data_IF_643541500755
#
_entry.id   IF_643541500755
#
_cell.length_a   1.000
_cell.length_b   1.000
_cell.length_c   1.000
_cell.angle_alpha   90.00
_cell.angle_beta   90.00
_cell.angle_gamma   90.00
#
_symmetry.space_group_name_H-M   'P 1'
#
loop_
_entity.id
_entity.type
_entity.pdbx_description
1 polymer ?
#
# COMPACT_ATOMS: atom_id res chain seq x y z
N UNK A 1 0.75 -0.72 14.04
CA UNK A 1 0.55 0.85 13.76
C UNK A 1 -0.08 0.91 12.16
N UNK A 2 -0.11 -0.19 11.53
CA UNK A 2 -0.16 -0.15 9.79
C UNK A 2 -1.99 -0.48 10.28
N UNK A 3 -2.52 -1.65 10.82
CA UNK A 3 -3.40 -1.90 10.79
C UNK A 3 -4.34 -0.91 11.67
N UNK A 4 -3.67 0.06 12.41
CA UNK A 4 -4.51 1.18 12.75
C UNK A 4 -5.32 2.26 11.83
N UNK A 5 -4.29 2.72 11.04
CA UNK A 5 -3.80 3.38 9.91
C UNK A 5 -5.06 2.83 9.28
N UNK A 6 -4.91 1.50 8.44
CA UNK A 6 -6.41 1.02 7.79
C UNK A 6 -7.62 1.34 8.24
N UNK A 7 -7.69 1.28 9.23
CA UNK A 7 -8.99 1.17 10.16
C UNK A 7 -9.01 2.68 10.11
N UNK A 8 -8.50 3.17 10.65
CA UNK A 8 -9.05 4.81 10.61
C UNK A 8 -9.31 5.61 9.04
N UNK A 9 -8.77 5.14 8.52
CA UNK A 9 -8.85 5.42 6.70
C UNK A 9 -10.40 5.21 6.14
N UNK A 10 -10.62 3.89 6.69
CA UNK A 10 -11.91 3.13 6.44
C UNK A 10 -13.42 4.10 7.34
N UNK A 11 -12.85 4.58 8.43
CA UNK A 11 -13.92 5.34 9.55
C UNK A 11 -13.74 6.56 8.81
N UNK A 12 -12.98 7.38 8.18
CA UNK A 12 -13.03 8.70 7.28
C UNK A 12 -13.37 8.26 6.10
N UNK A 13 -14.05 7.01 5.54
CA UNK A 13 -14.70 7.05 4.34
C UNK A 13 -13.83 6.90 2.88
N UNK A 14 -12.59 6.70 3.09
CA UNK A 14 -11.17 6.37 2.51
C UNK A 14 -10.58 5.13 2.44
N UNK A 15 -11.55 4.63 1.43
CA UNK A 15 -11.49 3.18 0.99
C UNK A 15 -10.64 2.62 0.01
N UNK A 16 -10.52 3.66 -0.81
CA UNK A 16 -9.79 3.90 -1.88
C UNK A 16 -8.17 4.07 -1.75
N UNK A 17 -7.41 3.29 -1.18
CA UNK A 17 -6.18 3.22 -1.35
C UNK A 17 -5.75 1.63 -1.50
N UNK A 18 -3.96 1.92 -2.61
CA UNK A 18 -3.21 0.85 -2.49
C UNK A 18 -2.42 0.36 -1.05
N UNK A 19 -2.30 -0.45 -1.38
CA UNK A 19 -1.14 -1.68 -0.17
C UNK A 19 -0.14 -2.06 -0.74
N UNK A 20 0.70 -2.12 -0.52
CA UNK A 20 1.65 -2.81 -0.77
C UNK A 20 3.05 -3.18 0.12
N UNK A 21 3.25 -4.51 0.49
CA UNK A 21 4.38 -4.98 0.70
C UNK A 21 6.02 -4.86 -0.17
N UNK A 22 6.99 -4.33 0.39
CA UNK A 22 8.59 -4.49 -0.17
C UNK A 22 9.21 -5.37 0.86
N UNK A 23 10.42 -6.33 0.25
CA UNK A 23 11.40 -6.75 0.73
C UNK A 23 11.87 -7.05 -0.34
N UNK A 24 12.43 -8.73 -0.64
CA UNK A 24 12.84 -9.60 -2.07
C UNK A 24 12.34 -9.02 -3.07
N UNK A 25 10.61 -8.95 -2.63
CA UNK A 25 10.23 -8.65 -3.69
C UNK A 25 9.24 -7.68 -3.47
N UNK A 26 8.52 -6.98 -4.57
CA UNK A 26 7.13 -5.94 -4.36
C UNK A 26 5.69 -6.49 -4.49
N UNK A 27 5.05 -7.03 -3.79
CA UNK A 27 3.85 -7.30 -3.72
C UNK A 27 2.85 -5.96 -3.53
N UNK A 28 1.39 -6.23 -4.53
CA UNK A 28 0.25 -5.36 -4.29
C UNK A 28 -0.72 -6.13 -3.23
N UNK A 29 -0.73 -5.58 -2.47
CA UNK A 29 -1.85 -6.57 -1.32
C UNK A 29 -3.18 -5.89 -1.29
N UNK A 30 -3.73 -5.38 -1.79
CA UNK A 30 -4.79 -4.48 -1.59
C UNK A 30 -4.82 -4.12 -3.41
N UNK A 31 -5.75 -3.47 -3.78
CA UNK A 31 -5.64 -2.67 -5.05
C UNK A 31 -6.99 -1.10 -4.51
N UNK A 32 -6.75 -0.35 -5.29
CA UNK A 32 -7.10 1.05 -5.24
C UNK A 32 -9.07 0.53 -4.69
N UNK A 33 -9.30 -0.18 -5.91
CA UNK A 33 -11.11 -0.20 -5.62
C UNK A 33 -11.46 -1.42 -4.66
N UNK A 34 -10.35 -1.98 -4.30
CA UNK A 34 -10.64 -3.84 -3.72
C UNK A 34 -11.34 -3.31 -2.58
N UNK A 35 -12.24 -3.46 -1.80
CA UNK A 35 -13.24 -3.20 -0.81
C UNK A 35 -12.31 -3.62 0.99
N UNK A 36 -12.19 -3.07 1.67
CA UNK A 36 -11.18 -3.11 2.38
C UNK A 36 -12.34 -4.59 3.86
N UNK A 37 -11.97 -5.49 3.89
CA UNK A 37 -12.03 -6.27 4.67
C UNK A 37 -11.57 -7.52 5.21
N UNK A 38 -11.95 -8.60 5.78
CA UNK A 38 -11.40 -9.93 6.77
C UNK A 38 -10.62 -10.42 5.38
N UNK A 39 -10.81 -10.43 4.39
CA UNK A 39 -9.28 -11.15 3.55
C UNK A 39 -8.40 -10.19 2.66
N UNK A 40 -8.47 -9.02 3.01
CA UNK A 40 -7.05 -8.16 3.07
C UNK A 40 -6.58 -8.08 4.21
N UNK A 41 -7.40 -8.03 5.43
CA UNK A 41 -6.14 -8.30 6.57
C UNK A 41 -5.75 -9.84 6.54
N UNK A 42 -5.70 -10.64 6.30
CA UNK A 42 -5.36 -12.54 6.25
C UNK A 42 -4.01 -12.17 5.48
N UNK A 43 -4.39 -11.50 4.35
CA UNK A 43 -2.89 -11.06 2.75
C UNK A 43 -2.17 -10.69 3.45
N UNK A 44 -2.27 -9.81 4.29
CA UNK A 44 -1.63 -8.57 4.66
C UNK A 44 -0.70 -9.07 6.13
N UNK A 45 -1.46 -9.85 6.90
CA UNK A 45 -0.86 -10.73 7.80
C UNK A 45 0.49 -12.24 7.35
N UNK A 46 -0.55 -12.49 6.10
CA UNK A 46 0.76 -13.53 5.42
C UNK A 46 1.85 -12.84 4.56
N UNK A 47 1.17 -11.84 4.27
CA UNK A 47 2.76 -11.23 3.72
C UNK A 47 3.65 -10.45 4.30
N UNK A 48 3.74 -10.01 5.80
CA UNK A 48 4.26 -9.49 6.41
C UNK A 48 5.29 -10.79 7.16
N UNK A 49 5.88 -11.47 6.37
CA UNK A 49 7.10 -12.25 7.07
C UNK A 49 8.36 -11.56 6.51
N UNK A 50 9.07 -11.27 7.90
CA UNK A 50 9.69 -10.47 8.24
C UNK A 50 11.26 -11.39 8.39
N UNK A 51 11.91 -11.71 6.90
CA UNK A 51 12.33 -12.75 6.83
C UNK A 51 13.40 -12.06 5.52
N UNK A 52 13.83 -11.02 5.19
CA UNK A 52 14.57 -10.07 4.15
C UNK A 52 15.65 -9.15 4.69
N UNK A 53 16.70 -9.71 4.61
CA UNK A 53 17.70 -9.34 4.93
C UNK A 53 18.11 -7.82 3.35
N UNK A 54 16.97 -7.66 2.54
CA UNK A 54 17.28 -7.00 1.11
C UNK A 54 15.84 -6.23 1.30
N UNK A 55 15.92 -4.96 1.04
CA UNK A 55 14.81 -4.33 0.95
C UNK A 55 15.09 -3.25 -0.30
N UNK A 56 13.90 -3.67 -1.36
CA UNK A 56 13.24 -2.55 -2.69
C UNK A 56 12.91 -1.62 -2.40
N UNK A 57 13.33 -0.64 -1.32
CA UNK A 57 12.79 0.32 -1.36
C UNK A 57 12.27 1.51 -2.33
N UNK A 58 13.34 1.70 -3.21
CA UNK A 58 13.91 2.43 -4.34
C UNK A 58 12.85 2.25 -5.35
N UNK A 59 12.82 0.78 -5.84
CA UNK A 59 11.85 0.17 -6.93
C UNK A 59 10.09 -0.25 -6.13
N UNK A 60 9.75 -0.04 -4.77
CA UNK A 60 9.05 -0.42 -4.28
C UNK A 60 7.91 1.84 -4.19
N UNK A 61 9.12 2.47 -4.11
CA UNK A 61 8.56 3.68 -4.35
C UNK A 61 8.45 3.98 -5.63
N UNK A 62 8.62 3.82 -6.71
CA UNK A 62 8.51 3.87 -8.12
C UNK A 62 7.42 3.16 -8.62
N UNK A 63 7.01 1.78 -8.21
CA UNK A 63 6.17 1.14 -8.53
C UNK A 63 4.71 1.56 -7.79
N UNK A 64 4.76 2.06 -6.65
CA UNK A 64 3.76 3.29 -6.26
C UNK A 64 3.40 4.41 -6.75
N UNK A 65 4.66 4.78 -6.99
CA UNK A 65 4.57 6.03 -7.87
C UNK A 65 3.57 5.86 -9.61
N UNK A 66 3.99 4.94 -10.04
CA UNK A 66 3.56 4.21 -11.42
C UNK A 66 1.94 4.18 -11.10
N UNK A 67 1.73 3.36 -10.06
CA UNK A 67 -0.12 3.10 -9.41
C UNK A 67 -0.66 4.81 -9.33
N UNK A 68 0.31 5.90 -8.86
CA UNK A 68 -0.20 6.87 -8.67
C UNK A 68 -0.69 7.59 -10.23
N UNK A 69 0.00 7.82 -10.76
CA UNK A 69 -0.36 8.15 -12.15
C UNK A 69 -0.80 7.63 -12.97
N UNK A 70 -1.67 6.11 -12.66
CA UNK A 70 -2.46 5.57 -13.67
C UNK A 70 -4.04 6.12 -12.64
N UNK A 71 -4.20 6.34 -11.81
CA UNK A 71 -5.60 6.84 -10.89
C UNK A 71 -5.44 8.46 -11.19
N UNK A 72 -4.57 9.03 -11.48
CA UNK A 72 -4.24 10.76 -11.78
C UNK A 72 -5.10 10.09 -12.98
N UNK A 73 -4.65 9.68 -14.10
CA UNK A 73 -5.14 10.03 -15.40
C UNK A 73 -6.56 9.00 -15.54
N UNK A 74 -7.19 8.01 -15.08
CA UNK A 74 -8.06 7.04 -15.21
C UNK A 74 -9.28 8.05 -14.50
N UNK A 75 -8.99 8.98 -13.02
CA UNK A 75 -10.01 9.17 -12.21
C UNK A 75 -10.59 10.61 -12.24
N UNK A 76 -9.65 11.46 -13.45
CA UNK A 76 -9.41 12.99 -13.70
C UNK A 76 -9.35 13.69 -12.22
N UNK A 77 -8.61 12.37 -10.82
CA UNK A 77 -8.21 13.05 -9.93
C UNK A 77 -6.78 14.39 -9.58
N UNK A 78 -7.16 15.67 -9.42
CA UNK A 78 -6.30 16.13 -9.16
C UNK A 78 -5.72 16.69 -8.07
N UNK A 79 -6.25 15.95 -7.10
CA UNK A 79 -6.15 15.86 -5.25
C UNK A 79 -4.71 15.80 -4.97
N UNK A 80 -4.23 16.05 -4.12
CA UNK A 80 -2.90 15.59 -3.77
C UNK A 80 -2.74 13.90 -3.17
N UNK A 81 -1.79 13.29 -3.78
CA UNK A 81 -1.42 11.77 -3.80
C UNK A 81 -0.59 11.41 -2.74
N UNK A 82 -0.50 10.78 -1.83
CA UNK A 82 0.53 10.42 -0.71
C UNK A 82 1.15 8.69 -0.74
N UNK A 83 2.30 8.94 -0.47
CA UNK A 83 2.81 7.53 -0.35
C UNK A 83 3.00 7.54 0.96
N UNK A 84 2.92 6.67 1.60
CA UNK A 84 3.50 6.18 2.93
C UNK A 84 4.39 5.26 3.19
N UNK A 85 5.69 5.19 3.73
CA UNK A 85 6.83 4.07 3.52
C UNK A 85 6.82 3.82 5.17
N UNK A 86 6.62 2.35 5.16
CA UNK A 86 6.98 2.09 7.10
C UNK A 86 8.15 0.74 6.97
N UNK A 87 9.16 1.42 7.24
CA UNK A 87 10.40 1.02 7.39
C UNK A 87 11.25 1.31 8.74
N UNK A 88 12.44 0.26 9.12
CA UNK A 88 12.92 0.89 10.16
C UNK A 88 14.22 1.76 9.53
N UNK A 89 14.41 1.77 8.76
CA UNK A 89 15.60 2.83 8.00
C UNK A 89 16.39 2.01 7.45
N UNK A 90 16.29 0.74 7.48
CA UNK A 90 17.89 -0.23 7.05
C UNK A 90 17.65 -0.57 5.14
#
# INVERSE_FOLDING_TARGET
MLLSICAALNKIGIEDFNVLTFGKQIELIKSYKQNYGRLFLHHLLNALKIDDETTLLNDAVFVASEFLKQQSTHNNNHGPMFIFVLTDGL
#
